data_IF_686218795775
#
_entry.id   IF_686218795775
#
_cell.length_a   1.000
_cell.length_b   1.000
_cell.length_c   1.000
_cell.angle_alpha   90.00
_cell.angle_beta   90.00
_cell.angle_gamma   90.00
#
_symmetry.space_group_name_H-M   'P 1'
#
loop_
_entity.id
_entity.type
_entity.pdbx_description
1 polymer ?
#
# COMPACT_ATOMS: atom_id res chain seq x y z
N UNK A 1 -7.49 8.26 2.56
CA UNK A 1 -8.06 6.30 2.50
C UNK A 1 -7.32 6.10 3.18
N UNK A 2 -7.37 5.30 4.48
CA UNK A 2 -7.30 4.06 5.52
C UNK A 2 -6.74 2.64 4.48
N UNK A 3 -5.53 2.66 4.61
CA UNK A 3 -4.95 1.38 4.45
C UNK A 3 -5.47 0.11 5.13
N UNK A 4 -6.04 0.18 6.42
CA UNK A 4 -7.12 -0.74 6.48
C UNK A 4 -7.88 -1.25 5.71
N UNK A 5 -8.92 -0.17 5.23
CA UNK A 5 -9.77 -0.39 4.37
C UNK A 5 -9.43 -0.61 3.36
N UNK A 6 -8.28 -0.19 2.79
CA UNK A 6 -7.86 -0.86 1.27
C UNK A 6 -7.02 -2.18 1.25
N UNK A 7 -6.57 -2.62 2.28
CA UNK A 7 -5.97 -3.96 2.54
C UNK A 7 -7.80 -4.85 2.48
N UNK A 8 -8.93 -4.42 2.96
CA UNK A 8 -10.27 -5.18 2.83
C UNK A 8 -10.51 -5.14 1.38
N UNK A 9 -10.48 -4.21 0.60
CA UNK A 9 -10.83 -3.74 -0.44
C UNK A 9 -9.87 -5.38 -1.63
N UNK A 10 -8.74 -5.41 -1.39
CA UNK A 10 -7.98 -6.46 -1.92
C UNK A 10 -8.25 -7.66 -1.65
N UNK A 11 -8.65 -8.07 -0.58
CA UNK A 11 -9.16 -8.93 0.43
C UNK A 11 -10.30 -9.46 -0.52
N UNK A 12 -11.52 -8.77 -0.69
CA UNK A 12 -12.67 -8.36 -1.07
C UNK A 12 -12.44 -9.24 -2.62
N UNK A 13 -11.58 -8.39 -3.37
CA UNK A 13 -11.34 -8.67 -4.85
C UNK A 13 -10.80 -10.52 -4.83
N UNK A 14 -9.74 -10.77 -4.40
CA UNK A 14 -9.23 -12.11 -4.31
C UNK A 14 -10.36 -13.53 -3.84
N UNK A 15 -11.72 -12.68 -3.05
CA UNK A 15 -12.57 -13.86 -2.77
C UNK A 15 -13.61 -13.41 -3.44
N UNK A 16 -13.50 -12.49 -4.15
CA UNK A 16 -14.50 -12.53 -5.41
C UNK A 16 -14.24 -13.39 -6.55
N UNK A 17 -12.93 -13.53 -6.87
CA UNK A 17 -12.39 -14.42 -7.55
C UNK A 17 -12.65 -16.12 -7.31
N UNK A 18 -13.07 -15.82 -6.49
CA UNK A 18 -13.05 -17.46 -5.70
C UNK A 18 -11.94 -18.27 -5.40
N UNK A 19 -10.77 -17.91 -4.96
CA UNK A 19 -9.39 -17.94 -4.77
C UNK A 19 -9.18 -18.00 -3.19
N UNK A 20 -8.70 -18.47 -2.43
CA UNK A 20 -8.67 -18.72 -1.36
C UNK A 20 -7.44 -18.14 -0.99
N UNK A 21 -6.05 -17.24 -1.76
CA UNK A 21 -5.31 -16.55 -1.69
C UNK A 21 -4.83 -16.31 -3.13
N UNK A 22 -3.71 -15.01 -3.15
CA UNK A 22 -2.93 -14.71 -4.18
C UNK A 22 -2.21 -14.08 -4.62
N UNK A 23 -0.96 -14.65 -5.84
CA UNK A 23 0.34 -13.76 -6.13
C UNK A 23 0.44 -11.82 -5.91
N UNK A 24 0.43 -11.08 -5.25
CA UNK A 24 0.23 -9.60 -5.46
C UNK A 24 1.41 -8.85 -5.91
N UNK A 25 0.59 -8.20 -6.77
CA UNK A 25 2.01 -7.27 -7.07
C UNK A 25 1.79 -6.04 -7.08
N UNK A 26 2.72 -5.13 -6.48
CA UNK A 26 2.42 -3.81 -6.43
C UNK A 26 3.59 -2.76 -6.72
N UNK A 27 2.57 -2.33 -7.06
CA UNK A 27 3.31 -0.86 -7.53
C UNK A 27 3.52 0.14 -6.97
N UNK A 28 4.49 1.57 -6.31
CA UNK A 28 4.01 2.58 -6.34
C UNK A 28 3.28 3.12 -5.21
N UNK A 29 2.04 3.42 -4.75
CA UNK A 29 1.29 3.08 -3.47
C UNK A 29 0.35 2.10 -3.95
N UNK A 30 0.39 1.79 -4.76
CA UNK A 30 -0.18 -0.19 -4.79
C UNK A 30 0.46 -0.50 -4.04
N UNK A 31 1.61 -1.03 -3.93
CA UNK A 31 2.49 -1.17 -3.72
C UNK A 31 3.27 -1.37 -2.28
N UNK A 32 2.93 0.10 -1.52
CA UNK A 32 2.29 0.39 -0.30
C UNK A 32 1.37 -0.58 0.35
N UNK A 33 -0.30 -0.75 -0.47
CA UNK A 33 -1.12 -1.20 -0.60
C UNK A 33 -0.92 -2.66 0.16
N UNK A 34 -0.14 -3.04 -1.07
CA UNK A 34 0.34 -4.66 -1.36
C UNK A 34 1.11 -5.10 0.13
N UNK A 35 1.73 -4.32 0.02
CA UNK A 35 2.61 -4.33 2.34
C UNK A 35 1.64 -4.75 2.88
N UNK A 36 0.91 -4.11 2.96
CA UNK A 36 -0.34 -3.43 4.04
C UNK A 36 -1.32 -4.49 4.05
N UNK A 37 -1.44 -5.11 3.14
CA UNK A 37 -2.83 -6.65 2.80
C UNK A 37 -1.45 -7.70 3.22
N UNK A 38 -0.55 -7.74 2.77
CA UNK A 38 0.50 -9.20 2.94
C UNK A 38 0.69 -9.11 4.62
N UNK A 39 0.46 -7.91 5.14
CA UNK A 39 0.92 -7.82 6.61
C UNK A 39 -0.54 -8.14 7.37
N UNK A 40 -1.73 -7.46 7.54
CA UNK A 40 -2.98 -7.29 7.72
C UNK A 40 -3.19 -8.91 7.67
N UNK A 41 -3.21 -9.58 6.54
CA UNK A 41 -3.99 -10.82 5.94
C UNK A 41 -2.94 -11.68 5.61
N UNK A 42 -1.67 -12.32 5.83
CA UNK A 42 -0.74 -12.86 5.42
C UNK A 42 -1.03 -14.27 4.58
N UNK A 43 -2.41 -14.89 5.53
CA UNK A 43 -2.89 -16.10 4.51
C UNK A 43 -3.70 -16.41 3.46
N UNK A 44 -4.04 -14.88 3.13
CA UNK A 44 -4.27 -14.51 1.69
C UNK A 44 -3.62 -13.96 0.73
N UNK A 45 -2.21 -13.67 1.16
CA UNK A 45 -1.25 -13.18 0.21
C UNK A 45 -0.11 -14.50 0.27
N UNK A 46 0.00 -15.55 -0.54
CA UNK A 46 0.97 -16.05 -0.98
C UNK A 46 2.22 -16.06 -1.58
N UNK A 47 2.45 -14.84 -2.17
CA UNK A 47 3.30 -14.45 -2.98
C UNK A 47 3.40 -13.22 -2.99
N UNK A 48 4.22 -12.29 -2.80
CA UNK A 48 4.54 -10.66 -2.68
C UNK A 48 5.47 -10.07 -3.58
N UNK A 49 5.22 -9.27 -4.66
CA UNK A 49 6.20 -8.75 -5.39
C UNK A 49 6.08 -7.18 -5.06
N UNK A 50 6.81 -6.33 -5.14
CA UNK A 50 6.86 -4.76 -5.15
C UNK A 50 7.87 -4.21 -5.63
N UNK A 51 7.43 -3.07 -6.36
CA UNK A 51 8.17 -2.34 -7.33
C UNK A 51 8.08 -0.99 -6.80
N UNK A 52 9.10 0.24 -7.22
CA UNK A 52 9.05 1.27 -6.92
C UNK A 52 8.63 1.44 -5.91
N UNK A 53 8.39 0.93 -4.42
CA UNK A 53 7.84 1.21 -3.12
C UNK A 53 9.01 0.31 -2.26
N UNK A 54 9.39 0.98 -0.85
CA UNK A 54 10.05 0.37 -0.39
C UNK A 54 9.36 -0.01 1.08
N UNK A 55 9.52 -0.86 1.84
CA UNK A 55 9.17 -1.35 2.99
C UNK A 55 8.50 -0.50 3.70
N UNK A 56 7.30 -0.36 4.22
CA UNK A 56 6.57 0.76 4.63
C UNK A 56 7.48 1.01 6.40
N UNK A 57 8.10 0.32 6.72
CA UNK A 57 8.95 0.82 8.22
C UNK A 57 10.34 1.48 7.38
N UNK A 58 10.84 1.34 6.41
CA UNK A 58 11.50 1.69 6.06
C UNK A 58 11.60 3.69 5.09
N UNK A 59 10.43 3.49 4.38
CA UNK A 59 9.83 4.44 4.00
C UNK A 59 9.28 5.44 5.12
N UNK A 60 8.43 4.89 6.24
CA UNK A 60 8.41 6.42 7.49
C UNK A 60 9.98 7.01 7.47
N UNK A 61 10.51 5.58 7.96
CA UNK A 61 11.84 6.02 8.71
C UNK A 61 13.01 7.22 7.54
N UNK A 62 12.72 7.09 6.46
CA UNK A 62 13.17 8.38 5.45
C UNK A 62 12.52 9.30 5.13
N UNK A 63 11.40 9.25 5.27
CA UNK A 63 10.36 10.52 5.34
C UNK A 63 10.51 11.53 6.35
N UNK A 64 10.71 10.69 7.85
CA UNK A 64 11.19 11.27 9.08
C UNK A 64 12.66 11.89 9.04
N UNK A 65 13.69 11.28 8.43
CA UNK A 65 15.08 11.47 8.63
C UNK A 65 15.61 12.37 7.13
N UNK A 66 15.10 12.76 6.34
CA UNK A 66 15.00 13.08 5.01
C UNK A 66 14.21 14.19 4.74
N UNK A 67 14.37 15.53 4.72
CA UNK A 67 13.72 16.62 4.21
C UNK A 67 13.26 17.10 3.04
N UNK A 68 14.15 16.57 1.95
CA UNK A 68 14.39 16.09 0.79
C UNK A 68 13.49 15.69 -0.04
N UNK A 69 13.25 14.25 0.65
CA UNK A 69 12.45 13.35 0.48
C UNK A 69 11.04 13.55 0.77
N UNK A 70 10.67 13.69 2.28
CA UNK A 70 9.82 14.39 2.37
C UNK A 70 8.77 15.27 1.16
N UNK A 71 9.59 16.53 1.24
CA UNK A 71 9.42 17.41 -0.01
C UNK A 71 8.90 16.51 -1.13
N UNK A 72 9.73 15.85 -2.04
CA UNK A 72 9.50 14.94 -3.16
C UNK A 72 8.45 14.69 -2.71
N UNK A 73 7.92 13.82 -1.96
CA UNK A 73 6.54 12.87 -1.25
C UNK A 73 5.41 14.24 -1.13
N UNK A 74 5.41 15.36 -1.11
CA UNK A 74 4.28 16.54 -0.64
C UNK A 74 3.20 15.90 -1.63
N UNK A 75 2.94 15.76 -2.76
CA UNK A 75 2.35 15.36 -3.73
C UNK A 75 1.20 14.36 -2.79
N UNK A 76 1.79 13.35 -2.41
CA UNK A 76 0.58 12.23 -1.60
C UNK A 76 -0.41 12.99 -0.75
N UNK A 77 -0.36 13.92 -0.04
CA UNK A 77 -0.88 15.22 0.83
C UNK A 77 -1.56 15.47 0.11
N UNK A 78 -2.36 15.56 -1.18
CA UNK A 78 -3.36 15.83 -2.35
C UNK A 78 -3.94 15.08 -2.35
N UNK A 79 -3.82 13.86 -2.09
CA UNK A 79 -5.09 12.67 -2.41
C UNK A 79 -5.84 12.92 -1.10
N UNK A 80 -5.60 13.26 -0.07
CA UNK A 80 -6.15 12.85 1.01
C UNK A 80 -7.05 14.52 1.74
N UNK A 81 -7.06 14.96 0.06
CA UNK A 81 -8.01 16.67 0.43
C UNK A 81 -9.65 15.72 -0.04
N UNK A 82 -10.39 15.94 0.79
CA UNK A 82 -12.08 15.64 0.39
C UNK A 82 -12.66 16.55 -0.59
N UNK A 83 -11.74 17.90 -0.84
CA UNK A 83 -12.94 18.91 -0.84
C UNK A 83 -12.10 19.51 -2.34
N UNK A 84 -11.31 19.52 -3.50
CA UNK A 84 -10.33 20.16 -3.77
C UNK A 84 -11.28 19.69 -5.68
N UNK A 85 -11.49 20.46 -6.40
CA UNK A 85 -11.97 19.93 -7.74
C UNK A 85 -10.85 19.85 -8.43
#
# INVERSE_FOLDING_TARGET
YDPANLALDITGVIRSLGEPDAALVGHDLGGYLAWTAAAMRPKLVRRLAVSSMPHPRRWRAAMIADVRQSSAMSHIWGFQRPWVP
#
